data_IF_641193806112
#
_entry.id   IF_641193806112
#
_cell.length_a   1.000
_cell.length_b   1.000
_cell.length_c   1.000
_cell.angle_alpha   90.00
_cell.angle_beta   90.00
_cell.angle_gamma   90.00
#
_symmetry.space_group_name_H-M   'P 1'
#
loop_
_entity.id
_entity.type
_entity.pdbx_description
1 polymer ?
#
# COMPACT_ATOMS: atom_id res chain seq x y z
N UNK A 1 12.40 8.81 -1.92
CA UNK A 1 11.45 7.81 -1.20
C UNK A 1 11.34 7.96 0.44
N UNK A 2 9.79 8.40 0.30
CA UNK A 2 9.19 8.27 2.08
C UNK A 2 9.14 6.60 2.53
N UNK A 3 8.10 6.81 3.07
CA UNK A 3 7.76 5.63 3.78
C UNK A 3 6.28 6.07 4.18
N UNK A 4 5.09 5.68 4.01
CA UNK A 4 3.53 6.15 4.12
C UNK A 4 3.54 4.96 5.35
N UNK A 5 2.50 5.44 5.86
CA UNK A 5 1.25 4.61 6.38
C UNK A 5 0.21 4.69 6.44
N UNK A 6 -0.50 3.39 6.20
CA UNK A 6 -1.77 3.40 5.84
C UNK A 6 -2.81 2.48 6.95
N UNK A 7 -3.20 3.23 8.53
CA UNK A 7 -4.03 1.97 9.10
C UNK A 7 -5.01 1.58 8.56
N UNK A 8 -5.43 0.64 8.49
CA UNK A 8 -6.20 -0.83 7.97
C UNK A 8 -7.15 -1.36 9.21
N UNK A 9 -6.85 -1.14 9.99
CA UNK A 9 -7.54 -1.45 11.36
C UNK A 9 -9.37 -1.26 11.51
N UNK A 10 -9.58 -0.07 11.38
CA UNK A 10 -11.37 0.13 11.01
C UNK A 10 -11.63 -0.80 10.05
N UNK A 11 -13.30 -1.21 10.75
CA UNK A 11 -14.09 -1.64 9.90
C UNK A 11 -14.02 -1.65 8.59
N UNK A 12 -14.06 -0.58 8.17
CA UNK A 12 -14.20 -0.05 6.47
C UNK A 12 -12.95 -0.44 5.86
N UNK A 13 -12.16 0.12 6.25
CA UNK A 13 -10.63 0.02 5.89
C UNK A 13 -9.99 -1.43 5.82
N UNK A 14 -10.64 -2.24 6.88
CA UNK A 14 -9.92 -3.68 7.03
C UNK A 14 -10.75 -4.62 5.67
N UNK A 15 -12.16 -4.25 5.26
CA UNK A 15 -12.82 -4.51 4.04
C UNK A 15 -12.09 -4.37 3.08
N UNK A 16 -11.40 -2.88 2.75
CA UNK A 16 -11.17 -2.26 1.64
C UNK A 16 -9.65 -2.89 1.10
N UNK A 17 -8.91 -3.50 2.62
CA UNK A 17 -7.75 -4.31 2.26
C UNK A 17 -8.26 -5.56 1.75
N UNK A 18 -9.48 -5.78 1.87
CA UNK A 18 -9.78 -7.20 1.77
C UNK A 18 -9.94 -7.02 -0.10
N UNK A 19 -10.91 -5.99 -0.07
CA UNK A 19 -11.08 -5.92 -1.49
C UNK A 19 -10.26 -5.16 -2.12
N UNK A 20 -9.14 -4.86 -2.34
CA UNK A 20 -8.09 -3.93 -3.08
C UNK A 20 -6.93 -4.67 -3.13
N UNK A 21 -6.02 -5.13 -1.82
CA UNK A 21 -5.08 -5.65 -1.34
C UNK A 21 -4.78 -6.93 -1.91
N UNK A 22 -5.51 -7.56 -0.73
CA UNK A 22 -5.75 -8.88 -0.66
C UNK A 22 -6.02 -9.72 -2.46
N UNK A 23 -7.64 -9.26 -2.63
CA UNK A 23 -7.62 -9.27 -4.23
C UNK A 23 -7.82 -8.28 -5.11
N UNK A 24 -6.41 -7.84 -5.53
CA UNK A 24 -6.40 -6.85 -6.48
C UNK A 24 -7.60 -6.57 -7.25
N UNK A 25 -7.55 -5.34 -7.97
CA UNK A 25 -8.54 -5.12 -8.97
C UNK A 25 -8.37 -5.76 -10.58
N UNK A 26 -9.01 -6.43 -10.92
CA UNK A 26 -9.06 -6.60 -12.54
C UNK A 26 -9.26 -5.49 -13.21
N UNK A 27 -8.33 -4.94 -14.00
CA UNK A 27 -8.43 -4.00 -14.99
C UNK A 27 -9.55 -4.64 -16.29
N UNK A 28 -9.18 -5.95 -16.41
CA UNK A 28 -10.05 -6.16 -17.64
C UNK A 28 -11.40 -6.21 -17.11
N UNK A 29 -11.73 -6.62 -15.91
CA UNK A 29 -13.32 -6.18 -15.84
C UNK A 29 -14.03 -4.34 -16.74
N UNK A 30 -15.19 -5.19 -17.35
CA UNK A 30 -15.21 -4.24 -18.52
C UNK A 30 -16.25 -2.39 -17.26
N UNK A 31 -16.63 -2.99 -16.09
CA UNK A 31 -16.77 -1.28 -15.96
C UNK A 31 -15.75 -0.80 -14.83
N UNK A 32 -14.96 -1.42 -14.11
CA UNK A 32 -13.52 -0.70 -13.73
C UNK A 32 -12.94 -0.13 -15.02
N UNK A 33 -12.78 -0.62 -16.21
CA UNK A 33 -12.08 -0.36 -17.46
C UNK A 33 -12.57 1.32 -17.60
N UNK A 34 -14.37 0.89 -17.70
CA UNK A 34 -14.99 2.46 -18.37
C UNK A 34 -14.65 3.55 -17.40
N UNK A 35 -14.58 3.04 -15.91
CA UNK A 35 -14.42 3.68 -15.04
C UNK A 35 -13.19 4.52 -14.38
N UNK A 36 -12.16 3.75 -15.02
CA UNK A 36 -10.43 4.55 -14.89
C UNK A 36 -10.71 5.24 -15.98
N UNK A 37 -11.00 5.57 -16.99
CA UNK A 37 -11.03 6.36 -18.57
C UNK A 37 -9.66 6.28 -18.45
N UNK A 38 -9.29 7.35 -18.94
CA UNK A 38 -8.04 7.98 -19.17
C UNK A 38 -6.80 7.26 -18.39
N UNK A 39 -7.19 6.90 -17.30
CA UNK A 39 -6.29 6.24 -15.98
C UNK A 39 -5.71 4.79 -16.60
N UNK A 40 -6.86 4.07 -17.40
CA UNK A 40 -6.15 2.49 -17.96
C UNK A 40 -5.14 2.70 -18.30
N UNK A 41 -4.58 3.15 -19.72
CA UNK A 41 -3.84 3.53 -20.26
C UNK A 41 -2.41 3.32 -19.75
N UNK A 42 -2.15 4.16 -18.64
CA UNK A 42 -0.91 4.74 -17.43
C UNK A 42 -1.16 3.40 -16.83
N UNK A 43 -2.26 2.89 -16.10
CA UNK A 43 -1.93 1.15 -15.34
C UNK A 43 -1.48 0.26 -16.26
N UNK A 44 -2.07 0.32 -17.40
CA UNK A 44 -1.87 -1.05 -18.05
C UNK A 44 -0.46 -0.88 -19.02
N UNK A 45 0.10 0.02 -18.77
CA UNK A 45 1.66 0.58 -19.48
C UNK A 45 2.46 0.33 -17.80
N UNK A 46 2.54 0.46 -16.99
CA UNK A 46 3.01 0.48 -15.68
C UNK A 46 2.89 -1.09 -14.74
N UNK A 47 1.99 -1.74 -15.09
CA UNK A 47 1.73 -3.35 -14.55
C UNK A 47 1.82 -4.16 -15.55
N UNK A 48 2.72 -5.08 -15.27
CA UNK A 48 2.71 -6.20 -16.35
C UNK A 48 1.29 -7.60 -16.58
N UNK A 49 0.42 -7.22 -15.52
CA UNK A 49 -0.52 -7.77 -15.40
C UNK A 49 -1.87 -7.03 -15.51
N UNK A 50 -3.03 -7.62 -15.37
CA UNK A 50 -4.55 -6.87 -15.25
C UNK A 50 -4.99 -6.96 -13.61
N UNK A 51 -4.40 -7.78 -12.95
CA UNK A 51 -4.64 -7.57 -11.52
C UNK A 51 -3.46 -6.62 -10.55
N UNK A 52 -4.62 -5.20 -10.31
CA UNK A 52 -3.15 -4.35 -9.83
C UNK A 52 -4.06 -3.71 -8.19
N UNK A 53 -3.34 -4.25 -7.37
CA UNK A 53 -3.89 -3.69 -5.95
C UNK A 53 -3.62 -2.12 -5.78
N UNK A 54 -4.36 -1.71 -5.37
CA UNK A 54 -4.87 -0.12 -5.37
C UNK A 54 -5.26 0.24 -3.77
N UNK A 55 -5.01 1.10 -3.29
CA UNK A 55 -5.92 1.66 -2.52
C UNK A 55 -6.34 3.61 -2.23
N UNK A 56 -7.28 3.55 -1.50
CA UNK A 56 -7.91 5.41 -1.41
C UNK A 56 -7.89 6.06 -0.34
N UNK A 57 -7.69 7.01 -0.70
CA UNK A 57 -8.18 8.15 0.71
C UNK A 57 -8.94 8.88 0.70
N UNK A 58 -9.74 9.44 1.63
CA UNK A 58 -10.67 10.47 1.44
C UNK A 58 -10.25 11.57 1.41
N UNK A 59 -10.45 12.54 0.27
CA UNK A 59 -9.84 14.48 0.45
C UNK A 59 -10.11 14.97 1.47
N UNK A 60 -9.65 15.91 1.26
CA UNK A 60 -10.20 17.02 2.75
C UNK A 60 -8.28 17.54 3.29
N UNK A 61 -8.51 18.48 3.38
CA UNK A 61 -7.09 19.61 4.24
C UNK A 61 -6.32 18.83 4.33
N UNK A 62 -6.09 18.28 5.30
CA UNK A 62 -5.12 17.75 5.89
C UNK A 62 -4.67 15.60 4.90
N UNK A 63 -5.44 15.23 4.09
CA UNK A 63 -5.19 14.21 3.51
C UNK A 63 -5.03 14.90 2.37
N UNK A 64 -5.55 15.88 1.57
CA UNK A 64 -4.96 16.09 0.50
C UNK A 64 -3.49 16.60 0.17
N UNK A 65 -2.96 17.16 1.64
CA UNK A 65 -1.44 17.57 1.68
C UNK A 65 -0.64 16.63 1.76
N UNK A 66 -1.17 15.83 2.33
CA UNK A 66 -0.37 14.32 2.70
C UNK A 66 -0.41 13.68 1.56
N UNK A 67 -1.00 13.63 0.55
CA UNK A 67 -1.71 12.32 -0.42
C UNK A 67 -0.42 13.72 -1.59
N UNK A 68 -0.31 15.13 -1.67
CA UNK A 68 0.45 15.22 -2.48
C UNK A 68 1.90 15.34 -2.31
N UNK A 69 2.24 14.76 -1.15
CA UNK A 69 4.00 14.34 -0.46
C UNK A 69 4.01 13.34 -0.86
N UNK A 70 3.25 12.57 -1.34
CA UNK A 70 3.42 10.74 -1.61
C UNK A 70 4.36 10.83 -2.95
N UNK A 71 5.21 10.51 -3.12
CA UNK A 71 5.98 9.78 -4.69
C UNK A 71 5.51 8.60 -5.49
N UNK A 72 5.73 8.45 -6.75
CA UNK A 72 5.71 7.36 -7.15
C UNK A 72 7.30 6.55 -6.67
N UNK A 73 6.70 5.62 -6.25
CA UNK A 73 8.29 4.72 -6.01
C UNK A 73 8.74 4.95 -4.18
N UNK A 74 7.59 5.53 -3.80
CA UNK A 74 7.29 5.60 -2.10
C UNK A 74 7.10 4.45 -1.71
N UNK A 75 7.53 3.77 -0.45
CA UNK A 75 6.76 2.93 0.30
C UNK A 75 5.63 2.84 0.94
N UNK A 76 4.41 2.01 0.93
CA UNK A 76 3.52 1.75 2.07
C UNK A 76 3.52 0.90 2.74
N UNK A 77 2.82 1.08 3.79
CA UNK A 77 3.15 -0.04 5.04
C UNK A 77 1.63 0.16 5.50
N UNK A 78 1.24 -1.35 5.45
CA UNK A 78 -0.52 -1.47 5.71
C UNK A 78 -0.89 -2.10 7.24
N UNK A 79 -1.29 -1.19 8.32
CA UNK A 79 -1.28 -1.47 9.65
C UNK A 79 -2.59 -1.75 10.24
N UNK A 80 -2.60 -2.96 10.86
CA UNK A 80 -3.61 -2.95 11.60
C UNK A 80 -3.37 -4.55 12.41
N UNK A 81 -3.94 -5.09 13.32
CA UNK A 81 -4.11 -5.83 14.38
C UNK A 81 -2.67 -5.68 15.36
N UNK A 82 -2.18 -3.99 15.54
CA UNK A 82 -1.19 -3.64 16.33
C UNK A 82 0.15 -4.70 15.15
N UNK A 83 0.65 -4.49 14.54
CA UNK A 83 1.27 -4.91 13.37
C UNK A 83 1.10 -3.99 12.10
N UNK A 84 2.44 -3.93 11.38
CA UNK A 84 2.63 -3.95 9.51
C UNK A 84 2.16 -5.50 9.38
N UNK A 85 1.16 -5.22 8.26
CA UNK A 85 1.15 -6.91 8.00
C UNK A 85 1.46 -6.61 6.09
N UNK A 86 1.58 -5.77 5.70
CA UNK A 86 2.02 -5.64 4.27
C UNK A 86 2.86 -4.39 3.97
N UNK A 87 3.45 -4.53 2.92
CA UNK A 87 4.28 -3.22 1.94
C UNK A 87 3.90 -3.28 0.87
N UNK A 88 4.03 -2.21 -0.40
CA UNK A 88 4.17 -2.01 -1.53
C UNK A 88 4.92 -0.93 -1.58
N UNK A 89 4.75 -0.76 -3.30
CA UNK A 89 5.61 0.40 -3.55
C UNK A 89 4.94 1.50 -4.45
N UNK A 90 4.37 2.58 -3.97
CA UNK A 90 3.68 3.95 -5.22
C UNK A 90 3.86 3.75 -6.42
N UNK A 91 3.16 2.77 -7.05
CA UNK A 91 3.44 2.63 -8.89
C UNK A 91 2.80 4.19 -10.04
N UNK A 92 1.53 4.42 -9.20
CA UNK A 92 1.13 5.12 -9.83
C UNK A 92 -0.35 6.32 -8.99
N UNK A 93 -0.63 7.52 -8.91
CA UNK A 93 -1.07 8.14 -7.90
C UNK A 93 -2.39 8.95 -9.27
N UNK A 94 -3.60 8.66 -8.71
CA UNK A 94 -4.88 9.29 -9.75
C UNK A 94 -6.14 9.85 -8.76
N UNK A 95 -6.50 10.67 -9.04
CA UNK A 95 -8.10 10.96 -8.55
C UNK A 95 -9.28 9.77 -9.17
N UNK A 96 -9.86 9.21 -9.01
CA UNK A 96 -11.22 8.94 -9.45
C UNK A 96 -11.77 8.91 -8.38
N UNK A 97 -13.07 9.59 -8.33
CA UNK A 97 -14.29 9.28 -7.35
C UNK A 97 -15.18 8.41 -7.89
N UNK A 98 -15.58 8.00 -8.98
CA UNK A 98 -16.14 7.26 -9.86
C UNK A 98 -15.78 5.76 -9.25
N UNK A 99 -14.68 5.48 -9.74
CA UNK A 99 -13.74 4.00 -9.37
C UNK A 99 -14.10 3.82 -7.49
N UNK A 100 -13.51 4.72 -7.04
CA UNK A 100 -13.78 4.65 -6.18
C UNK A 100 -15.04 4.44 -4.79
N UNK A 101 -15.85 4.85 -6.01
CA UNK A 101 -17.05 4.54 -4.74
C UNK A 101 -17.98 3.23 -5.70
N UNK A 102 -17.40 2.83 -6.82
CA UNK A 102 -17.53 1.47 -7.39
C UNK A 102 -16.93 0.36 -6.37
N UNK A 103 -15.66 0.46 -5.77
CA UNK A 103 -14.89 -0.52 -5.00
C UNK A 103 -15.51 -0.10 -3.77
N UNK A 104 -15.48 0.67 -2.94
CA UNK A 104 -15.18 0.72 -1.53
C UNK A 104 -16.70 1.72 -1.06
N UNK A 105 -18.07 1.79 -2.06
CA UNK A 105 -19.11 3.18 -1.48
C UNK A 105 -18.33 4.37 -0.90
N UNK A 106 -19.28 4.42 -0.25
CA UNK A 106 -19.19 6.00 0.65
C UNK A 106 -19.20 5.75 1.99
N UNK A 107 -18.52 6.85 2.73
CA UNK A 107 -18.71 6.49 4.43
C UNK A 107 -19.86 7.41 4.47
N UNK A 108 -19.82 7.75 6.25
CA UNK A 108 -21.10 8.16 6.54
C UNK A 108 -21.30 9.73 6.27
N UNK A 109 -20.61 10.39 5.66
CA UNK A 109 -20.68 11.88 5.37
C UNK A 109 -20.78 11.94 3.46
N UNK A 110 -20.82 10.80 3.00
CA UNK A 110 -21.09 10.67 1.33
C UNK A 110 -19.70 10.87 0.54
N UNK A 111 -18.89 10.84 1.51
CA UNK A 111 -17.17 10.96 0.86
C UNK A 111 -16.80 9.53 0.81
N UNK A 112 -16.07 9.48 -0.62
CA UNK A 112 -15.49 8.53 -0.81
C UNK A 112 -13.54 8.37 -1.20
N UNK A 113 -13.24 7.25 -1.22
CA UNK A 113 -11.11 7.72 -1.18
C UNK A 113 -11.06 7.72 -2.27
N UNK A 114 -11.05 8.48 -2.94
CA UNK A 114 -10.86 8.91 -4.52
C UNK A 114 -9.75 9.55 -4.64
N UNK A 115 -9.03 9.62 -3.33
CA UNK A 115 -7.62 9.86 -4.10
C UNK A 115 -6.87 8.72 -3.82
N UNK A 116 -6.68 8.52 -4.82
CA UNK A 116 -5.99 6.93 -5.32
C UNK A 116 -4.72 6.20 -5.72
N UNK A 117 -4.30 5.17 -5.48
CA UNK A 117 -3.05 4.99 -6.31
C UNK A 117 -3.03 3.54 -5.96
N UNK A 118 -2.43 2.95 -6.82
CA UNK A 118 -1.40 1.80 -7.33
C UNK A 118 -0.21 1.60 -6.77
N UNK A 119 -0.60 -0.10 -6.34
CA UNK A 119 0.80 -0.22 -5.75
C UNK A 119 1.23 -1.93 -6.91
N UNK A 120 2.64 -1.88 -7.02
CA UNK A 120 3.69 -3.19 -6.82
C UNK A 120 4.80 -3.20 -5.89
N UNK A 121 5.04 -4.75 -6.15
CA UNK A 121 5.96 -5.26 -5.02
C UNK A 121 5.26 -5.39 -4.14
N UNK A 122 3.98 -5.63 -3.51
CA UNK A 122 3.88 -6.18 -2.37
C UNK A 122 4.31 -7.30 -1.67
N UNK A 123 4.47 -7.16 -0.69
CA UNK A 123 5.02 -7.91 0.34
C UNK A 123 3.90 -8.46 1.32
N UNK A 124 3.64 -9.43 2.17
CA UNK A 124 2.99 -9.44 3.49
C UNK A 124 4.43 -9.56 4.57
N UNK A 125 3.62 -8.79 5.55
CA UNK A 125 5.22 -8.15 6.41
C UNK A 125 4.50 -9.01 7.87
N UNK A 126 5.12 -8.85 8.85
CA UNK A 126 5.09 -9.37 10.27
C UNK A 126 6.01 -8.74 11.37
N UNK A 127 6.08 -7.39 10.89
CA UNK A 127 6.55 -6.50 12.11
C UNK A 127 5.51 -5.68 13.11
N UNK A 128 5.65 -6.21 14.22
CA UNK A 128 4.88 -5.84 15.77
C UNK A 128 5.36 -4.07 15.57
N UNK A 129 3.59 -3.53 16.57
CA UNK A 129 3.95 -2.28 16.65
C UNK A 129 5.27 -2.22 17.86
N UNK A 130 5.23 -2.78 18.44
CA UNK A 130 6.68 -2.78 18.94
C UNK A 130 8.02 -2.11 18.58
N UNK A 131 8.15 -2.82 18.11
CA UNK A 131 9.60 -3.13 16.77
C UNK A 131 9.67 -2.13 15.66
N UNK A 132 8.72 -1.76 15.45
CA UNK A 132 8.04 -0.57 14.42
C UNK A 132 8.93 0.65 15.12
N UNK A 133 7.98 0.65 16.75
CA UNK A 133 7.82 2.30 17.18
C UNK A 133 9.30 2.03 17.67
N UNK A 134 9.94 1.15 18.17
CA UNK A 134 11.07 1.06 18.26
C UNK A 134 12.04 1.74 17.72
N UNK A 135 11.95 1.38 16.45
CA UNK A 135 13.14 1.29 15.52
C UNK A 135 12.28 2.71 14.68
N UNK A 136 11.41 3.63 14.73
CA UNK A 136 11.55 4.72 14.51
C UNK A 136 11.63 6.15 15.71
N UNK A 137 12.02 5.63 17.06
CA UNK A 137 12.00 6.27 17.75
C UNK A 137 10.94 6.52 18.50
N UNK A 138 9.77 6.24 18.46
CA UNK A 138 8.20 6.24 18.80
C UNK A 138 8.33 5.66 20.43
N UNK A 139 7.23 6.31 21.13
CA UNK A 139 7.15 5.32 22.58
C UNK A 139 6.40 3.95 21.95
N UNK A 140 6.60 3.18 22.56
CA UNK A 140 6.65 1.45 22.23
C UNK A 140 5.12 1.04 22.34
N UNK A 141 4.10 2.41 22.88
CA UNK A 141 2.80 2.03 22.99
C UNK A 141 1.92 2.90 22.09
N UNK A 142 2.90 3.23 21.22
CA UNK A 142 2.12 4.24 20.07
C UNK A 142 1.06 3.73 19.11
N UNK A 143 0.39 4.40 18.54
CA UNK A 143 -0.59 3.72 17.88
C UNK A 143 -0.65 4.35 16.15
N UNK A 144 -0.26 3.40 15.41
CA UNK A 144 -0.69 4.02 13.87
C UNK A 144 -1.96 3.95 13.12
N UNK A 145 -2.39 5.63 13.45
CA UNK A 145 -3.29 6.39 13.57
C UNK A 145 -3.69 7.12 12.28
N UNK A 146 -4.51 7.66 11.49
CA UNK A 146 -4.44 8.10 10.01
C UNK A 146 -3.43 7.95 9.07
N UNK A 147 -3.62 8.23 7.70
CA UNK A 147 -2.86 8.41 7.03
C UNK A 147 -1.74 9.54 7.28
N UNK A 148 -0.33 8.65 7.12
CA UNK A 148 0.50 9.62 7.63
C UNK A 148 1.52 9.63 6.56
N UNK A 149 2.00 10.35 5.94
CA UNK A 149 3.78 10.37 5.59
C UNK A 149 4.82 10.90 6.15
N UNK A 150 5.62 10.17 6.23
CA UNK A 150 7.00 9.65 7.24
C UNK A 150 8.10 11.00 6.77
N UNK A 151 8.52 11.57 8.01
CA UNK A 151 10.04 12.39 7.59
C UNK A 151 11.17 11.36 6.76
N UNK A 152 12.19 12.08 5.92
CA UNK A 152 13.40 11.47 5.43
C UNK A 152 14.01 10.16 6.34
N UNK A 153 13.86 11.15 7.57
CA UNK A 153 14.98 10.14 9.20
C UNK A 153 14.26 9.05 9.24
N UNK A 154 13.13 9.17 9.50
CA UNK A 154 12.23 7.92 9.93
C UNK A 154 12.04 7.38 8.67
N UNK A 155 11.85 7.63 7.91
CA UNK A 155 11.64 6.51 6.16
C UNK A 155 13.13 6.01 6.13
N UNK A 156 14.18 6.21 6.43
CA UNK A 156 15.49 5.81 6.61
C UNK A 156 15.42 4.74 7.43
N UNK A 157 15.19 4.59 8.81
CA UNK A 157 14.91 3.69 9.54
C UNK A 157 14.07 2.68 9.69
N UNK A 158 12.91 2.92 8.89
CA UNK A 158 11.92 2.03 8.41
C UNK A 158 12.90 1.28 7.59
N UNK A 159 13.34 1.49 6.24
CA UNK A 159 13.61 0.98 5.34
C UNK A 159 14.78 0.31 5.79
N UNK A 160 15.31 0.28 6.51
CA UNK A 160 16.84 -0.63 7.18
C UNK A 160 15.98 -1.70 7.36
N UNK A 161 14.85 -1.80 8.33
CA UNK A 161 14.45 -2.92 9.24
C UNK A 161 14.09 -3.35 8.36
N UNK A 162 12.74 -2.81 6.99
CA UNK A 162 12.49 -4.16 6.02
C UNK A 162 13.47 -4.72 5.32
N UNK A 163 14.64 -4.23 4.85
CA UNK A 163 15.79 -4.78 4.25
C UNK A 163 16.68 -6.03 4.89
N UNK A 164 16.23 -5.81 6.27
CA UNK A 164 16.73 -6.83 7.56
C UNK A 164 15.63 -7.89 7.42
N UNK A 165 14.75 -7.68 7.32
CA UNK A 165 13.51 -8.40 8.11
C UNK A 165 13.14 -9.40 6.77
N UNK A 166 13.24 -8.95 5.13
CA UNK A 166 13.24 -9.84 3.97
C UNK A 166 14.29 -10.43 4.23
N UNK A 167 15.79 -10.59 4.68
CA UNK A 167 16.72 -11.20 4.81
C UNK A 167 16.52 -12.07 5.58
N UNK A 168 15.93 -12.41 6.80
CA UNK A 168 16.16 -12.86 7.89
C UNK A 168 14.52 -13.93 7.07
N UNK A 169 13.40 -13.53 6.69
CA UNK A 169 12.91 -14.30 6.09
C UNK A 169 13.41 -15.44 4.76
N UNK A 170 14.23 -14.73 3.69
CA UNK A 170 14.63 -15.63 2.82
C UNK A 170 15.87 -16.54 3.66
N UNK A 171 16.22 -16.31 4.40
CA UNK A 171 17.15 -17.22 5.16
C UNK A 171 16.52 -18.90 6.12
N UNK A 172 15.20 -18.08 6.60
CA UNK A 172 14.11 -19.10 7.02
C UNK A 172 13.69 -20.01 6.38
N UNK A 173 13.03 -19.35 4.78
CA UNK A 173 12.41 -20.30 4.06
C UNK A 173 13.68 -21.04 3.52
N UNK A 174 15.24 -20.61 2.98
CA UNK A 174 16.08 -21.75 2.60
C UNK A 174 16.16 -22.23 3.39
N UNK A 175 16.32 -22.32 5.20
CA UNK A 175 16.48 -23.64 5.87
C UNK A 175 15.14 -24.63 6.12
N UNK A 176 13.84 -23.86 5.88
CA UNK A 176 13.04 -25.16 5.34
C UNK A 176 12.32 -25.81 4.33
N UNK A 177 13.47 -25.20 3.24
CA UNK A 177 13.26 -26.10 1.96
C UNK A 177 11.39 -25.23 1.09
N UNK A 178 11.12 -24.31 1.56
CA UNK A 178 10.21 -23.87 1.00
C UNK A 178 10.43 -22.69 -0.29
N UNK A 179 9.98 -22.89 -1.40
CA UNK A 179 10.08 -21.72 -2.28
C UNK A 179 9.19 -20.90 -2.12
N UNK A 180 9.60 -19.41 -2.03
CA UNK A 180 9.23 -17.60 -1.93
C UNK A 180 8.58 -17.90 -3.52
N UNK A 181 7.31 -17.45 -3.10
CA UNK A 181 6.59 -17.05 -4.43
C UNK A 181 7.34 -15.83 -4.70
N UNK A 182 8.15 -15.73 -5.77
CA UNK A 182 8.59 -14.22 -6.20
C UNK A 182 7.52 -14.14 -6.99
N UNK A 183 6.73 -13.39 -6.85
CA UNK A 183 5.88 -12.85 -7.91
C UNK A 183 7.08 -12.14 -8.73
N UNK A 184 7.11 -12.40 -9.86
CA UNK A 184 8.57 -12.31 -10.88
C UNK A 184 9.00 -10.62 -10.96
N UNK A 185 9.84 -10.34 -10.11
CA UNK A 185 10.96 -9.48 -10.76
C UNK A 185 11.72 -9.90 -11.84
N UNK A 186 10.87 -9.13 -13.65
CA UNK A 186 11.39 -9.32 -14.71
C UNK A 186 12.72 -8.73 -14.55
N UNK A 187 13.83 -8.83 -14.16
CA UNK A 187 15.14 -8.81 -14.45
C UNK A 187 15.19 -7.92 -15.76
N UNK A 188 15.60 -6.91 -15.85
CA UNK A 188 16.45 -6.10 -17.11
C UNK A 188 17.28 -7.60 -17.82
N UNK A 189 16.91 -7.46 -19.06
CA UNK A 189 18.18 -7.86 -19.56
C UNK A 189 18.51 -7.28 -21.31
N UNK A 190 19.50 -6.63 -21.18
CA UNK A 190 20.34 -6.13 -22.38
C UNK A 190 19.38 -5.21 -22.85
#
# INVERSE_FOLDING_TARGET
>A
MSVILQPSGSTNARWHYVDTIENPVNLENEKVRTLLGSTYDALSTIHQGSLIAMWGVVPGDLNSGKYDRMDEGDVVLFAMNKRIVASGIVAHKFENDALARHLWGVDEKDRTWSLMYSLTDLQDQWISYIDFNRAVGYKENNIIQGFTVLDSRKSGLVLEVLLSSDRDMEEVYAREGKTVFRMHRSKERD
#
